data_IF_447235022794
#
_entry.id   IF_447235022794
#
_cell.length_a   1.000
_cell.length_b   1.000
_cell.length_c   1.000
_cell.angle_alpha   90.00
_cell.angle_beta   90.00
_cell.angle_gamma   90.00
#
_symmetry.space_group_name_H-M   'P 1'
#
loop_
_entity.id
_entity.type
_entity.pdbx_description
1 polymer ?
#
# COMPACT_ATOMS: atom_id res chain seq x y z
N UNK A 1 7.20 -75.44 15.29
CA UNK A 1 8.24 -74.37 15.47
C UNK A 1 9.41 -74.53 14.00
N UNK A 2 9.59 -74.41 13.66
CA UNK A 2 9.43 -72.37 13.18
C UNK A 2 9.26 -72.08 11.60
N UNK A 3 8.84 -71.36 11.85
CA UNK A 3 9.26 -70.14 10.80
C UNK A 3 8.93 -69.93 8.91
N UNK A 4 7.70 -69.75 8.64
CA UNK A 4 7.74 -69.30 7.33
C UNK A 4 8.02 -67.29 7.35
N UNK A 5 9.23 -66.82 6.68
CA UNK A 5 9.46 -65.37 6.74
C UNK A 5 8.53 -64.61 5.63
N UNK A 6 8.55 -62.95 6.07
CA UNK A 6 7.78 -62.35 5.52
C UNK A 6 8.29 -61.23 4.06
N UNK A 7 7.13 -61.75 3.50
CA UNK A 7 7.54 -60.74 1.74
C UNK A 7 6.55 -59.72 1.88
N UNK A 8 6.90 -58.39 1.89
CA UNK A 8 5.75 -57.19 1.94
C UNK A 8 7.20 -56.14 0.62
N UNK A 9 6.68 -55.39 -0.10
CA UNK A 9 5.30 -54.91 -0.30
C UNK A 9 5.57 -54.48 -1.98
N UNK A 10 4.39 -54.15 -2.59
CA UNK A 10 4.25 -53.36 -3.76
C UNK A 10 3.23 -53.32 -4.90
N UNK A 11 2.46 -52.23 -4.75
CA UNK A 11 2.03 -51.35 -6.00
C UNK A 11 1.06 -50.44 -5.25
N UNK A 12 1.21 -49.59 -5.09
CA UNK A 12 0.22 -48.53 -4.89
C UNK A 12 0.28 -47.53 -6.40
N UNK A 13 -1.05 -47.94 -6.80
CA UNK A 13 -0.74 -46.81 -7.92
C UNK A 13 -0.58 -45.72 -7.82
N UNK A 14 0.25 -44.78 -8.24
CA UNK A 14 0.42 -43.46 -8.72
C UNK A 14 -0.60 -42.94 -9.02
N UNK A 15 -1.43 -42.17 -8.92
CA UNK A 15 -2.80 -41.57 -9.38
C UNK A 15 -1.56 -40.37 -9.68
N UNK A 16 -1.60 -39.98 -11.14
CA UNK A 16 -1.07 -38.70 -11.82
C UNK A 16 -1.30 -37.37 -11.24
N UNK A 17 -0.42 -36.66 -10.90
CA UNK A 17 -0.86 -35.08 -10.61
C UNK A 17 -1.55 -34.49 -11.63
N UNK A 18 -3.27 -34.24 -11.86
CA UNK A 18 -3.41 -33.49 -12.56
C UNK A 18 -3.19 -32.62 -13.04
N UNK A 19 -2.22 -32.24 -14.28
CA UNK A 19 -1.82 -30.75 -14.64
C UNK A 19 -2.98 -29.55 -14.61
N UNK A 20 -2.87 -29.05 -13.33
CA UNK A 20 -4.51 -27.37 -13.66
C UNK A 20 -3.75 -27.41 -14.74
N UNK A 21 -4.81 -26.58 -15.63
CA UNK A 21 -4.51 -25.30 -16.42
C UNK A 21 -3.73 -24.40 -15.85
N UNK A 22 -2.58 -23.54 -16.49
CA UNK A 22 -1.99 -22.14 -16.10
C UNK A 22 -2.88 -21.25 -16.47
N UNK A 23 -3.55 -20.58 -15.72
CA UNK A 23 -4.06 -19.08 -15.45
C UNK A 23 -3.47 -18.62 -16.89
N UNK A 24 -3.53 -17.91 -17.52
CA UNK A 24 -3.24 -17.05 -18.82
C UNK A 24 -2.40 -15.53 -18.45
N UNK A 25 -1.36 -15.25 -18.45
CA UNK A 25 -1.08 -14.15 -18.41
C UNK A 25 -2.58 -13.13 -18.30
N UNK A 26 -2.98 -12.12 -17.45
CA UNK A 26 -3.88 -11.14 -17.20
C UNK A 26 -3.32 -10.16 -18.32
N UNK A 27 -3.90 -10.10 -19.43
CA UNK A 27 -3.81 -8.72 -19.92
C UNK A 27 -3.95 -7.30 -18.88
N UNK A 28 -3.10 -6.34 -18.97
CA UNK A 28 -2.69 -5.40 -18.06
C UNK A 28 -4.18 -4.21 -18.63
N UNK A 29 -5.36 -4.86 -17.99
CA UNK A 29 -6.30 -3.78 -18.39
C UNK A 29 -6.17 -2.38 -17.84
N UNK A 30 -5.60 -1.79 -18.78
CA UNK A 30 -5.41 -0.19 -19.17
C UNK A 30 -5.80 0.27 -18.54
N UNK A 31 -5.44 0.82 -17.34
CA UNK A 31 -6.18 1.87 -16.84
C UNK A 31 -6.73 3.08 -17.05
N UNK A 32 -7.84 3.45 -17.35
CA UNK A 32 -8.42 4.49 -17.90
C UNK A 32 -7.15 5.49 -16.90
N UNK A 33 -7.60 6.52 -17.84
CA UNK A 33 -6.80 7.58 -17.66
C UNK A 33 -7.21 8.60 -16.44
N UNK A 34 -7.12 8.44 -15.49
CA UNK A 34 -8.16 9.06 -14.50
C UNK A 34 -7.16 10.22 -14.35
N UNK A 35 -7.70 11.57 -14.36
CA UNK A 35 -7.01 13.62 -14.27
C UNK A 35 -6.30 12.77 -12.99
N UNK A 36 -4.94 12.71 -12.86
CA UNK A 36 -4.26 12.89 -11.74
C UNK A 36 -4.27 14.41 -10.96
N UNK A 37 -4.57 15.09 -12.23
CA UNK A 37 -5.40 16.75 -11.10
C UNK A 37 -6.36 16.45 -10.11
N UNK A 38 -7.01 15.60 -10.91
CA UNK A 38 -8.31 15.28 -9.32
C UNK A 38 -7.64 14.52 -8.42
N UNK A 39 -6.54 13.90 -8.33
CA UNK A 39 -6.54 13.06 -6.90
C UNK A 39 -6.52 14.37 -6.42
N UNK A 40 -6.34 13.46 -4.94
CA UNK A 40 -5.98 14.51 -3.59
C UNK A 40 -5.02 14.22 -2.92
N UNK A 41 -4.47 15.61 -3.06
CA UNK A 41 -2.71 15.58 -2.30
C UNK A 41 -2.40 14.67 -1.77
N UNK A 42 -1.15 14.62 -1.71
CA UNK A 42 -0.18 13.46 -1.49
C UNK A 42 -0.65 13.87 0.35
N UNK A 43 -0.23 13.29 1.71
CA UNK A 43 -0.16 13.46 2.60
C UNK A 43 1.01 13.45 3.24
N UNK A 44 2.27 12.34 2.47
CA UNK A 44 3.44 12.66 2.41
C UNK A 44 4.24 13.86 1.81
N UNK A 45 5.43 13.89 3.22
CA UNK A 45 5.96 15.46 3.46
C UNK A 45 6.80 15.05 2.17
N UNK A 46 7.28 16.18 1.71
CA UNK A 46 8.08 16.07 0.34
C UNK A 46 9.99 15.95 0.33
N UNK A 47 9.89 15.85 1.85
CA UNK A 47 11.39 14.84 2.10
C UNK A 47 11.40 13.39 2.20
N UNK A 48 10.28 12.68 2.43
CA UNK A 48 9.74 11.72 3.02
C UNK A 48 10.67 10.50 1.49
N UNK A 49 11.53 9.69 2.36
CA UNK A 49 12.20 8.30 1.84
C UNK A 49 11.76 6.99 2.27
N UNK A 50 11.78 6.01 0.89
CA UNK A 50 11.27 4.91 1.45
C UNK A 50 12.23 3.95 0.46
N UNK A 51 12.92 2.93 1.25
CA UNK A 51 13.44 1.82 1.02
C UNK A 51 12.87 1.09 -0.15
N UNK A 52 13.69 0.45 -1.32
CA UNK A 52 12.98 -0.47 -2.24
C UNK A 52 11.96 -1.44 -1.65
N UNK A 53 12.55 -2.51 -0.46
CA UNK A 53 11.71 -3.11 -0.03
C UNK A 53 10.25 -2.90 0.80
N UNK A 54 10.33 -1.82 1.25
CA UNK A 54 9.31 -1.18 2.08
C UNK A 54 8.36 -0.65 1.20
N UNK A 55 8.63 0.01 0.31
CA UNK A 55 7.83 0.22 -1.19
C UNK A 55 7.12 -0.81 -1.74
N UNK A 56 7.76 -1.82 -2.06
CA UNK A 56 7.10 -3.13 -2.35
C UNK A 56 6.17 -3.95 -1.52
N UNK A 57 6.47 -3.76 -0.13
CA UNK A 57 5.30 -3.70 1.13
C UNK A 57 4.36 -3.46 1.21
N UNK A 58 4.58 -2.00 1.48
CA UNK A 58 3.58 -1.26 2.00
C UNK A 58 2.48 -0.71 0.93
N UNK A 59 3.26 -0.44 -0.28
CA UNK A 59 2.56 0.26 -1.73
C UNK A 59 1.67 -0.86 -2.27
N UNK A 60 2.15 -2.34 -2.41
CA UNK A 60 2.11 -3.28 -2.88
C UNK A 60 2.07 -3.57 -4.07
N UNK A 61 3.55 -3.05 -4.44
CA UNK A 61 4.13 -2.83 -5.98
C UNK A 61 5.21 -4.07 -6.04
N UNK A 62 4.98 -4.13 -7.72
CA UNK A 62 5.65 -5.05 -8.09
C UNK A 62 7.29 -4.70 -8.36
N UNK A 63 8.23 -5.50 -9.00
CA UNK A 63 9.87 -4.58 -9.25
C UNK A 63 9.44 -3.90 -10.47
N UNK A 64 8.79 -4.63 -11.07
CA UNK A 64 8.36 -3.91 -12.55
C UNK A 64 7.78 -2.84 -12.42
N UNK A 65 7.14 -2.13 -11.40
CA UNK A 65 6.44 -1.20 -11.27
C UNK A 65 7.49 0.23 -10.57
N UNK A 66 8.59 0.01 -10.15
CA UNK A 66 10.00 0.53 -9.69
C UNK A 66 10.56 0.89 -11.34
N UNK A 67 10.76 0.14 -12.45
CA UNK A 67 11.38 0.92 -13.17
C UNK A 67 10.98 2.05 -13.80
N UNK A 68 12.41 2.97 -14.17
CA UNK A 68 11.91 3.93 -14.78
C UNK A 68 12.03 5.39 -13.53
N UNK A 69 11.76 4.36 -12.15
CA UNK A 69 11.33 5.52 -10.91
C UNK A 69 13.28 6.22 -10.82
N UNK A 70 13.02 7.34 -10.42
CA UNK A 70 14.80 8.45 -9.54
C UNK A 70 14.88 7.57 -8.71
N UNK A 71 15.84 6.91 -8.25
CA UNK A 71 16.51 6.46 -6.57
C UNK A 71 17.50 6.85 -6.18
N UNK A 72 18.37 7.06 -5.24
CA UNK A 72 19.39 7.95 -4.52
C UNK A 72 20.22 5.88 -4.21
N UNK A 73 21.13 5.81 -4.17
CA UNK A 73 21.56 4.48 -3.71
C UNK A 73 22.47 5.25 -2.01
N UNK A 74 22.36 4.07 -1.43
CA UNK A 74 22.86 4.29 0.04
C UNK A 74 23.82 3.08 0.24
N UNK A 75 25.00 3.53 0.82
CA UNK A 75 25.76 1.71 1.47
C UNK A 75 25.65 2.05 2.48
N UNK A 76 24.96 0.78 3.34
CA UNK A 76 24.74 1.02 5.02
C UNK A 76 25.70 -0.51 5.58
N UNK A 77 26.29 -0.31 6.34
CA UNK A 77 26.85 -1.52 6.94
C UNK A 77 25.68 -1.77 8.19
N UNK A 78 25.65 -3.29 7.93
CA UNK A 78 24.67 -4.09 8.48
C UNK A 78 25.88 -5.05 9.61
N UNK A 79 25.18 -5.63 10.99
CA UNK A 79 26.56 -6.52 11.33
C UNK A 79 25.48 -7.67 10.87
N UNK A 80 26.08 -8.82 10.83
CA UNK A 80 25.73 -9.86 10.56
C UNK A 80 26.68 -11.05 11.36
N UNK A 81 26.51 -12.42 11.66
CA UNK A 81 27.14 -12.95 12.30
C UNK A 81 28.47 -13.57 11.87
N UNK A 82 29.14 -13.20 12.01
CA UNK A 82 30.60 -13.02 11.17
C UNK A 82 31.25 -12.20 10.44
N UNK A 83 30.63 -11.00 11.38
CA UNK A 83 31.39 -9.13 10.59
C UNK A 83 30.32 -8.78 10.21
N UNK A 84 31.24 -7.43 9.77
CA UNK A 84 30.30 -6.00 9.65
C UNK A 84 30.21 -6.42 8.08
N UNK A 85 29.15 -6.26 7.47
CA UNK A 85 28.85 -6.05 6.05
C UNK A 85 28.40 -5.11 5.45
N UNK A 86 28.48 -4.02 4.26
CA UNK A 86 29.02 -2.99 3.40
C UNK A 86 27.41 -3.80 2.83
N UNK A 87 25.84 -3.33 2.89
CA UNK A 87 25.27 -3.68 2.05
C UNK A 87 24.28 -2.41 0.78
N UNK A 88 24.63 -1.98 -0.06
CA UNK A 88 23.78 -1.65 -0.70
C UNK A 88 22.28 -1.33 -0.63
N UNK A 89 21.28 -0.16 -0.78
CA UNK A 89 20.33 0.12 -0.61
C UNK A 89 19.71 0.91 -1.42
N UNK A 90 18.34 0.77 -2.11
CA UNK A 90 17.83 1.63 -2.95
C UNK A 90 16.55 2.68 -2.36
N UNK A 91 16.51 4.07 -1.98
CA UNK A 91 16.08 4.83 -1.30
C UNK A 91 15.03 5.50 -2.50
N UNK A 92 14.13 5.69 -2.47
CA UNK A 92 13.09 6.32 -3.15
C UNK A 92 12.46 7.35 -2.80
N UNK A 93 11.77 8.23 -3.61
CA UNK A 93 11.09 9.05 -3.06
C UNK A 93 9.42 8.50 -2.74
N UNK A 94 8.80 9.00 -1.31
CA UNK A 94 7.85 8.18 -0.97
C UNK A 94 6.37 8.92 -1.63
N UNK A 95 6.43 10.24 -1.87
CA UNK A 95 5.79 10.62 -2.86
C UNK A 95 5.18 9.99 -4.58
N UNK A 96 6.56 9.71 -4.90
CA UNK A 96 6.28 9.30 -6.45
C UNK A 96 6.05 7.87 -6.08
N UNK A 97 6.54 7.07 -5.33
CA UNK A 97 6.01 5.67 -4.87
C UNK A 97 4.30 5.54 -4.91
N UNK A 98 3.51 6.35 -3.81
CA UNK A 98 2.71 6.85 -3.46
C UNK A 98 1.58 7.09 -4.69
N UNK A 99 2.00 8.29 -6.17
CA UNK A 99 1.64 7.92 -7.20
C UNK A 99 1.50 7.04 -7.85
N UNK A 100 2.66 6.09 -8.28
CA UNK A 100 2.87 5.05 -8.87
C UNK A 100 1.34 4.05 -8.27
N UNK A 101 1.63 3.67 -7.09
CA UNK A 101 0.47 2.61 -6.62
C UNK A 101 -0.75 3.41 -7.27
N UNK A 102 -1.24 5.00 -6.73
CA UNK A 102 -2.47 5.50 -7.32
C UNK A 102 -3.13 5.14 -8.24
N UNK A 103 -1.91 5.16 -9.21
CA UNK A 103 -2.19 5.17 -11.15
C UNK A 103 -2.39 3.68 -11.19
N UNK A 104 -1.96 2.50 -10.61
CA UNK A 104 -2.51 1.26 -10.54
C UNK A 104 -3.37 1.08 -9.98
N UNK A 105 -3.91 1.32 -9.15
CA UNK A 105 -5.00 1.32 -8.25
C UNK A 105 -6.59 2.38 -9.00
N UNK A 106 -6.11 3.13 -9.87
CA UNK A 106 -7.18 4.21 -10.17
C UNK A 106 -7.96 5.05 -9.32
N UNK A 107 -6.57 5.64 -8.76
CA UNK A 107 -6.16 6.55 -8.05
C UNK A 107 -6.29 6.47 -6.44
N UNK A 108 -6.45 7.44 -5.46
CA UNK A 108 -6.04 7.74 -4.21
C UNK A 108 -7.44 6.85 -3.40
N UNK A 109 -8.61 6.57 -3.52
CA UNK A 109 -9.56 6.25 -3.32
C UNK A 109 -9.40 4.56 -3.44
N UNK A 110 -9.27 4.64 -5.28
CA UNK A 110 -8.72 3.11 -5.32
C UNK A 110 -7.89 2.05 -4.74
N UNK A 111 -6.68 2.91 -4.47
CA UNK A 111 -5.84 2.41 -3.77
C UNK A 111 -6.35 2.07 -1.84
N UNK A 112 -6.95 2.61 -1.28
CA UNK A 112 -7.31 3.11 -0.14
C UNK A 112 -7.97 1.90 -0.01
N UNK A 113 -9.43 0.90 -0.60
CA UNK A 113 -10.52 0.69 -0.93
C UNK A 113 -9.58 -1.21 -1.08
N UNK A 114 -8.45 -0.88 -2.02
CA UNK A 114 -7.27 -2.13 -1.79
C UNK A 114 -6.85 -2.41 -0.53
N UNK A 115 -5.92 -1.31 0.10
CA UNK A 115 -5.69 -1.83 1.13
C UNK A 115 -6.44 -1.95 2.54
N UNK A 116 -7.51 -1.95 2.43
CA UNK A 116 -8.92 -2.25 3.39
C UNK A 116 -8.99 -3.53 2.84
N UNK A 117 -8.98 -3.93 1.86
CA UNK A 117 -9.67 -5.50 1.68
C UNK A 117 -8.44 -6.49 1.98
N UNK A 118 -7.36 -5.86 1.91
CA UNK A 118 -5.93 -6.74 2.35
C UNK A 118 -6.00 -6.35 3.59
N UNK A 119 -6.08 -5.22 4.37
CA UNK A 119 -6.42 -5.34 5.94
C UNK A 119 -7.54 -6.07 6.60
N UNK A 120 -8.39 -7.02 5.63
CA UNK A 120 -9.79 -7.28 6.58
C UNK A 120 -9.68 -8.98 6.07
N UNK A 121 -8.73 -9.27 5.12
CA UNK A 121 -7.99 -10.40 4.86
C UNK A 121 -7.18 -10.85 5.80
N UNK A 122 -5.66 -9.91 6.18
CA UNK A 122 -5.22 -10.06 7.17
C UNK A 122 -5.44 -10.36 8.54
N UNK A 123 -6.46 -9.76 9.04
CA UNK A 123 -7.24 -9.88 10.37
C UNK A 123 -7.96 -11.10 10.31
N UNK A 124 -7.88 -12.06 9.46
CA UNK A 124 -8.99 -12.92 9.20
C UNK A 124 -7.62 -14.52 9.43
N UNK A 125 -6.89 -13.89 8.79
CA UNK A 125 -5.94 -15.02 8.14
C UNK A 125 -4.21 -15.07 9.59
N UNK A 126 -4.36 -14.18 10.36
CA UNK A 126 -3.13 -13.65 11.17
C UNK A 126 -3.60 -12.28 11.87
N UNK A 127 -4.44 -12.63 12.73
CA UNK A 127 -4.53 -11.38 13.94
C UNK A 127 -3.59 -11.05 14.82
N UNK A 128 -2.74 -11.63 15.19
CA UNK A 128 -1.69 -11.39 15.87
C UNK A 128 -0.48 -10.89 15.12
N UNK A 129 -0.47 -10.68 14.06
CA UNK A 129 0.35 -9.98 13.31
C UNK A 129 0.00 -8.34 12.69
N UNK A 130 0.90 -7.37 12.95
CA UNK A 130 0.66 -5.64 12.52
C UNK A 130 0.93 -6.16 11.47
N UNK A 131 -0.31 -5.36 10.28
CA UNK A 131 -0.66 -4.92 9.16
C UNK A 131 0.44 -4.32 8.49
N UNK A 132 1.16 -4.56 7.61
CA UNK A 132 2.28 -3.48 6.78
C UNK A 132 1.40 -2.75 5.87
N UNK A 133 1.48 -1.36 5.62
CA UNK A 133 1.01 -0.36 5.19
C UNK A 133 1.49 1.03 5.61
N UNK A 134 1.51 1.95 4.45
CA UNK A 134 2.21 3.21 4.77
C UNK A 134 1.63 3.75 6.54
N UNK A 135 2.21 4.49 7.04
CA UNK A 135 1.51 5.46 8.23
C UNK A 135 0.72 6.19 7.74
N UNK A 136 0.70 7.17 6.45
CA UNK A 136 -0.84 7.82 6.16
C UNK A 136 -2.10 6.75 6.00
N UNK A 137 -1.75 5.43 6.27
CA UNK A 137 -3.12 4.55 5.78
C UNK A 137 -3.33 3.91 6.66
N UNK A 138 -2.56 4.16 7.95
CA UNK A 138 -2.84 3.36 9.41
C UNK A 138 -3.86 4.10 10.19
N UNK A 139 -4.26 5.40 9.91
CA UNK A 139 -5.07 5.60 10.76
C UNK A 139 -6.62 5.94 9.83
N UNK A 140 -6.48 5.44 8.66
CA UNK A 140 -7.87 4.87 8.17
C UNK A 140 -8.49 3.90 8.89
N UNK A 141 -9.38 4.32 9.37
CA UNK A 141 -10.46 3.52 9.97
C UNK A 141 -11.91 4.02 9.37
N UNK A 142 -12.70 2.44 8.42
CA UNK A 142 -13.40 3.14 7.72
C UNK A 142 -14.57 3.94 8.31
N UNK A 143 -15.28 5.15 7.59
CA UNK A 143 -16.71 5.90 8.49
C UNK A 143 -17.53 4.72 8.27
N UNK A 144 -17.62 3.38 8.75
CA UNK A 144 -18.61 2.46 9.47
C UNK A 144 -18.13 1.87 10.81
N UNK A 145 -17.38 2.01 11.25
CA UNK A 145 -16.70 1.57 12.81
C UNK A 145 -16.89 2.89 13.82
N UNK A 146 -18.08 3.42 14.12
CA UNK A 146 -18.62 4.61 15.10
C UNK A 146 -17.76 5.61 15.49
N UNK A 147 -17.98 7.19 14.54
CA UNK A 147 -18.00 8.13 15.32
C UNK A 147 -18.86 8.85 14.52
N UNK A 148 -20.35 9.19 15.01
CA UNK A 148 -21.18 10.09 15.17
C UNK A 148 -20.76 11.56 15.81
N UNK A 149 -21.05 12.47 14.92
CA UNK A 149 -20.42 13.84 15.85
C UNK A 149 -18.64 13.83 15.19
N UNK A 150 -18.66 14.85 13.83
CA UNK A 150 -18.27 16.10 13.65
C UNK A 150 -19.02 17.25 12.85
N UNK A 151 -19.97 17.59 13.75
CA UNK A 151 -20.77 19.03 13.45
C UNK A 151 -19.51 19.80 13.45
N UNK A 152 -18.90 20.16 12.31
CA UNK A 152 -17.96 21.57 12.45
C UNK A 152 -19.38 22.79 12.66
N UNK A 153 -19.52 22.61 13.80
CA UNK A 153 -19.76 24.66 13.53
C UNK A 153 -18.83 25.99 13.28
N UNK A 154 -19.58 25.84 11.76
CA UNK A 154 -19.30 26.80 11.20
C UNK A 154 -19.51 28.06 12.08
N UNK A 155 -18.78 28.99 12.76
CA UNK A 155 -18.90 30.10 13.30
C UNK A 155 -18.71 30.83 12.47
N UNK A 156 -19.63 32.17 12.13
CA UNK A 156 -19.44 32.93 11.22
C UNK A 156 -19.17 33.85 12.39
N UNK A 157 -18.12 34.62 11.66
CA UNK A 157 -17.43 35.98 12.30
C UNK A 157 -18.44 36.65 11.49
N UNK A 158 -19.44 37.52 11.79
CA UNK A 158 -20.42 38.47 11.29
C UNK A 158 -18.87 40.30 11.35
N UNK A 159 -18.60 39.99 10.47
CA UNK A 159 -17.58 41.42 10.46
C UNK A 159 -18.16 42.50 9.91
N UNK A 160 -17.89 43.60 11.33
CA UNK A 160 -18.81 44.94 11.52
C UNK A 160 -18.47 45.98 9.94
N UNK A 161 -19.52 46.13 9.32
CA UNK A 161 -19.50 47.11 8.49
C UNK A 161 -20.64 48.15 8.24
N UNK A 162 -20.13 49.27 9.32
CA UNK A 162 -20.94 50.37 9.26
C UNK A 162 -19.86 51.83 8.89
N UNK A 163 -19.91 51.93 7.49
CA UNK A 163 -19.33 53.10 6.72
C UNK A 163 -20.21 54.25 7.28
N UNK A 164 -20.30 54.90 7.90
CA UNK A 164 -21.22 56.68 7.40
C UNK A 164 -20.61 57.32 6.30
N UNK A 165 -20.81 57.08 5.37
CA UNK A 165 -20.99 58.65 4.04
C UNK A 165 -21.89 59.37 4.71
N UNK A 166 -21.22 60.59 5.24
CA UNK A 166 -21.88 61.99 5.08
C UNK A 166 -21.54 62.34 3.90
N UNK A 167 -22.50 63.22 2.97
CA UNK A 167 -22.38 64.13 2.20
C UNK A 167 -22.05 65.63 2.19
N UNK A 168 -21.61 66.34 1.27
CA UNK A 168 -21.35 67.59 1.63
C UNK A 168 -21.77 67.97 -0.04
N UNK A 169 -22.64 68.82 -0.73
CA UNK A 169 -23.18 69.38 -1.59
C UNK A 169 -23.06 71.16 -0.94
N UNK A 170 -22.46 71.87 -2.13
CA UNK A 170 -22.34 73.20 -2.44
C UNK A 170 -21.69 74.03 -1.91
#
# INVERSE_FOLDING_TARGET
MPKGAPTTPSKRASQSPRKLPRKSPQEHKKAELVDESQWRPTSISEGATINRTNALQFYRLKKEHLDGLSYRTEEKEITIPGGLKKVQTYIYSERTIELRAWRLHGGPEGFAAYLQKLRTAHRLRSPEKKFKCPAAYDSFQPPGAATSASTSTIESPNAAATASTSASPT
#
